data_IF_068599045827
#
_entry.id   IF_068599045827
#
_cell.length_a   1.000
_cell.length_b   1.000
_cell.length_c   1.000
_cell.angle_alpha   90.00
_cell.angle_beta   90.00
_cell.angle_gamma   90.00
#
_symmetry.space_group_name_H-M   'P 1'
#
loop_
_entity.id
_entity.type
_entity.pdbx_description
1 polymer ?
#
# COMPACT_ATOMS: atom_id res chain seq x y z
N UNK A 1 13.07 0.85 14.86
CA UNK A 1 11.84 0.35 13.77
C UNK A 1 12.89 0.44 12.73
N UNK A 2 13.37 -0.41 12.08
CA UNK A 2 14.14 -0.82 10.37
C UNK A 2 13.24 -0.27 9.47
N UNK A 3 12.62 0.99 9.39
CA UNK A 3 11.35 1.50 8.11
C UNK A 3 12.02 0.98 6.90
N UNK A 4 13.01 1.39 6.32
CA UNK A 4 13.35 0.93 5.18
C UNK A 4 12.96 -0.76 4.83
N UNK A 5 13.66 -1.46 5.72
CA UNK A 5 13.85 -3.06 5.58
C UNK A 5 12.32 -3.50 5.64
N UNK A 6 11.22 -2.70 6.68
CA UNK A 6 9.96 -3.10 6.63
C UNK A 6 9.06 -2.86 5.79
N UNK A 7 9.14 -1.45 5.13
CA UNK A 7 8.63 -1.51 3.49
C UNK A 7 8.88 -2.50 2.70
N UNK A 8 10.36 -2.70 1.90
CA UNK A 8 11.15 -3.98 1.46
C UNK A 8 10.31 -4.89 1.76
N UNK A 9 10.28 -5.46 2.34
CA UNK A 9 9.75 -7.51 2.83
C UNK A 9 8.51 -6.89 2.45
N UNK A 10 7.52 -6.19 3.22
CA UNK A 10 5.88 -6.06 3.18
C UNK A 10 5.82 -6.00 1.65
N UNK A 11 6.78 -4.54 0.50
CA UNK A 11 6.25 -4.76 -0.20
C UNK A 11 6.56 -5.60 -1.67
N UNK A 12 7.33 -6.65 -0.87
CA UNK A 12 7.47 -8.04 -1.54
C UNK A 12 6.93 -9.17 -1.38
N UNK A 13 6.37 -8.62 0.00
CA UNK A 13 4.62 -9.92 0.01
C UNK A 13 3.91 -9.15 -0.70
N UNK A 14 3.18 -8.24 -0.85
CA UNK A 14 2.47 -8.00 -1.81
C UNK A 14 3.04 -8.14 -3.26
N UNK A 15 3.71 -7.80 -3.99
CA UNK A 15 4.19 -8.58 -5.03
C UNK A 15 3.84 -9.84 -5.28
N UNK A 16 3.99 -10.77 -3.90
CA UNK A 16 3.88 -12.56 -4.57
C UNK A 16 2.30 -12.74 -4.49
N UNK A 17 1.08 -12.13 -3.58
CA UNK A 17 0.20 -11.85 -3.66
C UNK A 17 -0.48 -11.36 -5.14
N UNK A 18 0.42 -10.25 -5.90
CA UNK A 18 -0.04 -9.50 -6.91
C UNK A 18 0.24 -10.46 -8.19
N UNK A 19 1.14 -11.68 -8.06
CA UNK A 19 1.66 -12.28 -9.09
C UNK A 19 0.64 -13.86 -8.72
N UNK A 20 0.11 -14.44 -7.45
CA UNK A 20 -0.58 -15.12 -7.39
C UNK A 20 -1.99 -14.75 -7.81
N UNK A 21 -2.55 -13.63 -7.99
CA UNK A 21 -3.96 -12.94 -8.03
C UNK A 21 -3.64 -13.03 -9.85
N UNK A 22 -2.47 -12.44 -10.11
CA UNK A 22 -2.67 -12.15 -11.41
C UNK A 22 -2.45 -13.36 -12.27
N UNK A 23 -1.75 -14.36 -11.73
CA UNK A 23 -1.91 -16.02 -12.43
C UNK A 23 -3.37 -16.46 -12.65
N UNK A 24 -3.76 -16.46 -10.75
CA UNK A 24 -5.42 -16.85 -11.09
C UNK A 24 -6.15 -16.22 -11.95
N UNK A 25 -5.99 -14.93 -12.58
CA UNK A 25 -7.17 -14.47 -13.66
C UNK A 25 -6.63 -14.38 -14.78
N UNK A 26 -5.40 -15.26 -15.47
CA UNK A 26 -4.79 -15.63 -16.42
C UNK A 26 -5.74 -17.27 -16.48
N UNK A 27 -5.49 -17.75 -15.74
CA UNK A 27 -5.88 -19.27 -15.83
C UNK A 27 -7.75 -19.87 -16.15
N UNK A 28 -8.22 -18.56 -15.59
CA UNK A 28 -9.48 -18.60 -15.58
C UNK A 28 -10.21 -17.24 -16.72
N UNK A 29 -9.54 -16.66 -17.43
CA UNK A 29 -10.07 -16.05 -18.03
C UNK A 29 -10.57 -14.61 -17.91
N UNK A 30 -11.13 -15.14 -16.01
CA UNK A 30 -12.06 -14.00 -15.28
C UNK A 30 -10.91 -12.65 -14.98
N UNK A 31 -11.18 -11.22 -15.36
CA UNK A 31 -10.16 -10.51 -15.46
C UNK A 31 -11.19 -9.13 -14.45
N UNK A 32 -11.98 -10.00 -13.94
CA UNK A 32 -12.99 -9.19 -12.69
C UNK A 32 -12.03 -8.06 -11.16
N UNK A 33 -11.30 -8.88 -11.23
CA UNK A 33 -10.09 -8.48 -9.83
C UNK A 33 -9.03 -7.57 -10.99
N UNK A 34 -9.11 -7.10 -12.03
CA UNK A 34 -7.72 -6.91 -12.41
C UNK A 34 -7.71 -5.43 -11.16
N UNK A 35 -8.68 -4.26 -10.97
CA UNK A 35 -7.99 -3.38 -10.51
C UNK A 35 -7.74 -3.74 -9.01
N UNK A 36 -7.88 -4.56 -8.27
CA UNK A 36 -7.14 -5.48 -6.71
C UNK A 36 -5.96 -5.74 -7.56
N UNK A 37 -5.50 -6.52 -8.79
CA UNK A 37 -4.51 -6.83 -9.32
C UNK A 37 -3.25 -5.85 -9.06
N UNK A 38 -3.79 -4.21 -9.91
CA UNK A 38 -3.22 -3.09 -10.05
C UNK A 38 -2.82 -2.36 -8.90
N UNK A 39 -3.58 -2.47 -8.09
CA UNK A 39 -3.57 -1.65 -6.80
C UNK A 39 -2.19 -2.38 -5.57
N UNK A 40 -2.60 -3.91 -5.66
CA UNK A 40 -1.65 -4.42 -4.99
C UNK A 40 -0.24 -4.48 -5.43
N UNK A 41 0.42 -4.30 -6.85
CA UNK A 41 1.18 -4.10 -7.52
C UNK A 41 1.62 -2.85 -7.47
N UNK A 42 0.88 -1.65 -7.33
CA UNK A 42 1.39 -0.65 -7.53
C UNK A 42 1.25 -0.25 -5.93
N UNK A 43 0.55 0.38 -5.57
CA UNK A 43 0.26 0.63 -3.91
C UNK A 43 0.96 -0.48 -2.80
N UNK A 44 0.82 -2.00 -2.89
CA UNK A 44 1.42 -2.24 -1.92
C UNK A 44 2.46 -2.70 -2.47
N UNK A 45 3.28 -2.95 -3.45
CA UNK A 45 4.53 -3.51 -4.06
C UNK A 45 5.43 -2.00 -4.26
N UNK A 46 5.27 -1.59 -5.41
CA UNK A 46 6.16 -0.67 -5.98
C UNK A 46 6.35 1.08 -5.94
N UNK A 47 5.10 0.94 -4.77
CA UNK A 47 5.90 2.31 -4.21
C UNK A 47 6.18 1.64 -2.57
N UNK A 48 5.32 0.82 -1.61
CA UNK A 48 6.69 0.37 -0.54
C UNK A 48 8.09 0.24 -0.87
N UNK A 49 8.67 -0.53 -1.86
CA UNK A 49 9.19 -0.29 -2.71
C UNK A 49 10.65 1.28 -2.76
N UNK A 50 9.86 1.76 -3.71
CA UNK A 50 10.72 3.56 -3.50
C UNK A 50 10.55 3.54 -2.10
N UNK A 51 9.67 3.55 -1.13
CA UNK A 51 10.19 4.60 -0.12
C UNK A 51 10.96 3.36 1.00
N UNK A 52 11.18 2.48 0.75
CA UNK A 52 12.24 1.40 1.36
C UNK A 52 13.39 1.62 0.66
N UNK A 53 13.90 1.85 -0.44
CA UNK A 53 14.97 2.78 -1.28
C UNK A 53 15.09 4.26 -0.59
N UNK A 54 14.34 4.79 -0.49
CA UNK A 54 14.39 6.47 0.03
C UNK A 54 14.73 6.59 1.59
N UNK A 55 14.17 5.85 2.34
CA UNK A 55 14.95 5.77 3.36
C UNK A 55 16.10 4.77 4.10
N UNK A 56 16.11 4.40 2.84
CA UNK A 56 17.43 3.58 2.79
C UNK A 56 18.48 4.84 2.68
N UNK A 57 18.20 5.65 1.56
CA UNK A 57 19.62 6.46 0.75
C UNK A 57 19.51 7.78 1.63
N UNK A 58 18.47 8.11 2.30
CA UNK A 58 17.96 9.21 3.48
C UNK A 58 17.54 8.75 4.91
N UNK A 59 19.06 7.98 5.47
CA UNK A 59 18.53 7.51 6.86
C UNK A 59 18.14 8.50 7.67
N UNK A 60 18.57 9.65 7.71
CA UNK A 60 18.07 10.45 8.64
C UNK A 60 16.33 10.80 8.60
N UNK A 61 15.72 10.49 7.37
CA UNK A 61 14.27 10.39 7.56
C UNK A 61 14.04 9.17 8.24
N UNK A 62 14.29 8.77 8.93
CA UNK A 62 13.96 7.01 9.40
C UNK A 62 13.86 7.30 11.00
N UNK A 63 14.84 8.17 11.83
CA UNK A 63 15.15 8.64 13.14
C UNK A 63 13.75 9.54 13.75
N UNK A 64 12.97 9.89 13.15
CA UNK A 64 11.85 10.63 13.66
C UNK A 64 10.73 10.05 13.80
N UNK A 65 9.43 10.68 14.45
CA UNK A 65 8.47 10.52 14.55
C UNK A 65 7.60 10.31 12.81
N UNK A 66 7.63 11.53 12.09
CA UNK A 66 6.93 11.09 10.73
C UNK A 66 7.64 10.39 10.06
N UNK A 67 8.83 9.45 9.96
CA UNK A 67 8.54 8.28 9.61
C UNK A 67 8.03 7.05 9.84
N UNK A 68 7.80 6.93 11.10
CA UNK A 68 7.32 5.83 11.49
C UNK A 68 5.87 6.22 11.16
N UNK A 69 5.07 7.74 11.32
CA UNK A 69 3.39 7.81 11.11
C UNK A 69 3.72 7.72 9.57
N UNK A 70 4.39 7.77 9.23
CA UNK A 70 4.14 7.14 7.51
C UNK A 70 4.20 5.80 7.10
N UNK A 71 4.81 4.73 7.77
CA UNK A 71 4.91 3.66 7.38
C UNK A 71 3.63 3.44 7.99
N UNK A 72 3.29 3.18 9.30
CA UNK A 72 1.90 2.97 9.71
C UNK A 72 0.72 3.36 9.11
N UNK A 73 0.72 4.72 8.49
CA UNK A 73 -0.63 5.00 8.05
C UNK A 73 -0.48 4.76 6.64
N UNK A 74 0.71 4.43 5.62
CA UNK A 74 0.70 4.04 4.52
C UNK A 74 0.49 2.29 4.64
N UNK A 75 0.78 1.36 5.14
CA UNK A 75 0.60 0.19 5.75
C UNK A 75 -0.71 0.34 5.91
N UNK A 76 -1.20 0.06 6.72
CA UNK A 76 -2.88 0.67 7.47
C UNK A 76 -3.88 0.43 6.29
N UNK A 77 -3.71 1.55 5.88
CA UNK A 77 -4.44 2.47 4.54
C UNK A 77 -4.55 1.47 3.58
N UNK A 78 -3.19 0.99 2.96
CA UNK A 78 -3.07 0.28 2.17
C UNK A 78 -3.68 -1.12 2.23
N UNK A 79 -3.61 -2.04 3.35
CA UNK A 79 -3.72 -3.24 3.64
C UNK A 79 -5.79 -3.01 3.44
N UNK A 80 -6.16 -2.38 4.65
CA UNK A 80 -7.59 -1.43 4.18
C UNK A 80 -8.14 -1.33 2.75
N UNK A 81 -7.67 -0.32 2.51
CA UNK A 81 -8.40 -0.31 0.53
C UNK A 81 -8.20 -1.51 -0.01
N UNK A 82 -6.82 -1.98 -0.14
CA UNK A 82 -6.64 -3.81 -0.75
C UNK A 82 -7.95 -4.32 -0.16
N UNK A 83 -8.39 -4.42 0.76
CA UNK A 83 -9.04 -5.79 1.28
C UNK A 83 -10.05 -5.31 0.91
N UNK A 84 -10.80 -4.00 1.39
CA UNK A 84 -12.24 -3.42 0.78
C UNK A 84 -12.65 -3.72 -0.85
N UNK A 85 -11.40 -3.13 -1.47
CA UNK A 85 -11.60 -3.53 -2.60
C UNK A 85 -11.70 -4.56 -3.56
N UNK A 86 -10.71 -5.85 -2.70
CA UNK A 86 -11.31 -7.38 -3.08
C UNK A 86 -12.71 -7.97 -2.53
N UNK A 87 -12.90 -7.29 -1.41
CA UNK A 87 -14.56 -7.78 -1.08
C UNK A 87 -15.47 -7.38 -1.83
N UNK A 88 -15.29 -5.97 -2.38
CA UNK A 88 -16.44 -5.79 -3.08
C UNK A 88 -16.23 -6.30 -4.85
N UNK A 89 -15.43 -6.12 -5.33
CA UNK A 89 -14.86 -6.81 -6.77
C UNK A 89 -15.50 -8.00 -6.78
N UNK A 90 -14.84 -9.12 -5.74
CA UNK A 90 -15.32 -10.13 -5.35
C UNK A 90 -16.68 -10.60 -5.39
N UNK A 91 -17.62 -9.43 -5.48
CA UNK A 91 -19.18 -10.02 -4.97
C UNK A 91 -19.49 -10.16 -3.38
N UNK A 92 -18.43 -10.45 -2.89
CA UNK A 92 -18.44 -11.10 -1.22
C UNK A 92 -19.02 -10.01 -0.54
N UNK A 93 -19.00 -8.57 -0.60
CA UNK A 93 -19.58 -7.52 -0.12
C UNK A 93 -20.31 -6.51 -0.81
N UNK A 94 -21.56 -5.85 -0.91
CA UNK A 94 -22.31 -4.57 -1.30
C UNK A 94 -21.43 -3.65 -1.56
N UNK A 95 -21.18 -3.04 -2.56
CA UNK A 95 -20.40 -1.65 -2.98
C UNK A 95 -21.64 -0.80 -1.75
N UNK A 96 -22.33 -0.43 -1.57
CA UNK A 96 -23.08 0.31 -0.45
C UNK A 96 -22.76 0.07 1.01
N UNK A 97 -22.40 -0.88 1.23
CA UNK A 97 -22.04 -1.55 2.55
C UNK A 97 -20.58 -0.97 2.94
N UNK A 98 -19.95 -0.88 1.63
CA UNK A 98 -18.34 -1.16 1.60
C UNK A 98 -17.96 0.02 1.53
N UNK A 99 -18.58 1.00 1.01
CA UNK A 99 -17.95 2.22 0.08
C UNK A 99 -17.57 3.24 1.17
N UNK A 100 -18.03 3.32 2.50
CA UNK A 100 -17.49 4.22 3.50
C UNK A 100 -16.17 4.31 3.75
N UNK A 101 -15.57 2.72 3.63
CA UNK A 101 -14.25 2.67 3.74
C UNK A 101 -13.23 3.16 2.86
N UNK A 102 -13.26 3.67 1.65
CA UNK A 102 -12.31 4.09 0.77
C UNK A 102 -12.22 5.22 1.19
N UNK A 103 -13.25 6.56 1.64
CA UNK A 103 -12.08 7.72 2.10
C UNK A 103 -11.61 7.53 3.19
N UNK A 104 -11.69 6.60 3.95
CA UNK A 104 -10.92 6.67 5.58
C UNK A 104 -9.44 5.97 5.28
N UNK A 105 -9.79 4.86 4.46
CA UNK A 105 -8.64 4.32 3.81
C UNK A 105 -7.38 5.16 3.19
N UNK A 106 -8.11 6.24 1.89
CA UNK A 106 -7.14 6.85 1.34
C UNK A 106 -7.14 8.04 2.28
N UNK A 107 -7.45 8.42 2.85
CA UNK A 107 -6.92 9.49 3.99
C UNK A 107 -5.99 9.13 4.67
N UNK A 108 -5.72 8.14 5.43
CA UNK A 108 -4.62 7.29 5.88
C UNK A 108 -3.48 7.53 4.91
N UNK A 109 -3.74 6.91 3.56
CA UNK A 109 -3.13 7.16 2.65
C UNK A 109 -1.94 8.49 2.31
N UNK A 110 -3.42 9.22 2.41
CA UNK A 110 -2.78 10.77 2.29
C UNK A 110 -1.93 11.61 3.47
N UNK A 111 -2.40 11.04 4.58
CA UNK A 111 -1.73 11.28 5.51
C UNK A 111 -0.07 11.07 5.68
N UNK A 112 -0.06 9.59 5.42
CA UNK A 112 1.08 8.88 5.86
C UNK A 112 1.89 9.39 4.38
N UNK A 113 1.34 10.02 3.19
CA UNK A 113 2.06 10.88 2.16
C UNK A 113 2.59 12.02 2.40
N UNK A 114 1.62 12.66 3.07
CA UNK A 114 1.81 13.95 3.32
C UNK A 114 3.07 13.84 4.54
N UNK A 115 2.84 13.13 5.11
CA UNK A 115 4.33 12.76 6.50
C UNK A 115 5.81 12.76 5.19
N UNK A 116 5.56 11.76 4.90
CA UNK A 116 6.79 11.32 3.78
C UNK A 116 7.02 12.86 3.35
N UNK A 117 6.31 13.35 2.72
CA UNK A 117 6.33 14.20 1.97
C UNK A 117 7.37 15.84 2.88
N UNK A 118 7.08 16.32 3.82
CA UNK A 118 7.29 17.00 4.85
C UNK A 118 8.66 16.09 5.24
N UNK A 119 9.04 15.20 5.70
CA UNK A 119 10.28 13.89 6.16
C UNK A 119 11.33 14.50 5.09
N UNK A 120 10.59 14.15 3.83
CA UNK A 120 11.53 14.10 2.39
C UNK A 120 12.27 16.26 2.43
N UNK A 121 11.50 17.03 2.14
CA UNK A 121 11.62 18.15 2.36
C UNK A 121 12.67 18.74 3.70
N UNK A 122 12.74 17.91 4.77
CA UNK A 122 13.44 18.45 5.83
C UNK A 122 15.08 17.88 5.87
N UNK A 123 15.03 16.83 5.13
CA UNK A 123 16.35 15.83 4.94
C UNK A 123 17.33 15.64 3.60
N UNK A 124 15.99 15.73 2.88
CA UNK A 124 17.03 16.09 0.98
C UNK A 124 17.70 17.25 0.85
#
# INVERSE_FOLDING_TARGET
>A
MAISRNFLLIGTVYLLVGIGLGSHMGASGDHSLSPVHAHINLLGFVLMAVFGLAYRVLPAMAAGVLGRAHFWLHQIGALVLLLALFLMMSGRVAAESIGPVFPLAELAILAGVLCFLVNLWRHA
#
